data_IF_854694549475
#
_entry.id   IF_854694549475
#
_cell.length_a   1.000
_cell.length_b   1.000
_cell.length_c   1.000
_cell.angle_alpha   90.00
_cell.angle_beta   90.00
_cell.angle_gamma   90.00
#
_symmetry.space_group_name_H-M   'P 1'
#
loop_
_entity.id
_entity.type
_entity.pdbx_description
1 polymer ?
#
# COMPACT_ATOMS: atom_id res chain seq x y z
N UNK A 1 -46.25 19.81 62.75
CA UNK A 1 -44.87 19.33 63.34
C UNK A 1 -44.12 19.68 62.87
N UNK A 2 -42.98 20.61 62.46
CA UNK A 2 -41.95 21.25 62.14
C UNK A 2 -40.55 19.73 62.50
N UNK A 3 -40.54 19.65 61.32
CA UNK A 3 -38.59 18.15 61.69
C UNK A 3 -37.57 19.14 62.12
N UNK A 4 -37.21 19.57 62.97
CA UNK A 4 -35.76 20.15 62.90
C UNK A 4 -34.64 19.56 62.27
N UNK A 5 -34.55 19.83 61.00
CA UNK A 5 -33.47 19.31 60.14
C UNK A 5 -31.83 19.36 61.33
N UNK A 6 -31.45 18.27 61.83
CA UNK A 6 -30.57 18.27 62.51
C UNK A 6 -29.23 18.70 61.75
N UNK A 7 -28.52 19.42 62.18
CA UNK A 7 -26.85 20.00 61.32
C UNK A 7 -25.99 19.00 61.68
N UNK A 8 -25.72 17.96 60.20
CA UNK A 8 -25.10 17.15 60.27
C UNK A 8 -23.69 17.39 60.66
N UNK A 9 -23.21 17.15 61.51
CA UNK A 9 -21.17 17.63 61.40
C UNK A 9 -20.69 16.92 60.84
N UNK A 10 -20.29 17.39 59.88
CA UNK A 10 -19.81 16.75 58.94
C UNK A 10 -18.24 16.02 59.24
N UNK A 11 -17.48 14.81 59.52
CA UNK A 11 -16.83 14.47 59.87
C UNK A 11 -15.03 14.85 59.70
N UNK A 12 -14.44 15.73 60.32
CA UNK A 12 -13.00 16.54 59.80
C UNK A 12 -12.15 15.57 58.35
N UNK A 13 -12.17 14.20 59.06
CA UNK A 13 -11.45 13.69 58.08
C UNK A 13 -12.18 13.31 56.57
N UNK A 14 -13.14 13.54 56.49
CA UNK A 14 -14.59 14.07 55.41
C UNK A 14 -13.75 14.76 54.60
N UNK A 15 -14.00 16.14 55.34
CA UNK A 15 -13.61 17.57 54.77
C UNK A 15 -11.76 17.47 54.04
N UNK A 16 -10.94 16.17 54.60
CA UNK A 16 -9.86 16.76 54.17
C UNK A 16 -9.32 15.56 53.41
N UNK A 17 -10.55 15.03 53.11
CA UNK A 17 -10.42 13.70 51.74
C UNK A 17 -11.24 14.75 50.48
N UNK A 18 -12.61 15.30 51.10
CA UNK A 18 -12.61 16.71 50.25
C UNK A 18 -11.69 17.59 49.30
N UNK A 19 -10.91 18.26 50.67
CA UNK A 19 -9.95 18.87 49.98
C UNK A 19 -9.05 18.40 48.89
N UNK A 20 -8.52 17.02 49.51
CA UNK A 20 -7.15 16.27 48.38
C UNK A 20 -7.84 16.19 47.23
N UNK A 21 -8.92 15.64 47.01
CA UNK A 21 -9.83 15.26 45.91
C UNK A 21 -9.84 16.30 44.93
N UNK A 22 -10.24 17.68 45.61
CA UNK A 22 -10.34 19.19 45.14
C UNK A 22 -9.00 19.42 44.27
N UNK A 23 -8.18 19.27 45.21
CA UNK A 23 -6.57 19.64 44.90
C UNK A 23 -5.81 18.36 43.40
N UNK A 24 -6.74 17.10 43.76
CA UNK A 24 -6.18 16.08 42.59
C UNK A 24 -7.05 16.53 41.66
N UNK A 25 -7.96 17.06 41.24
CA UNK A 25 -8.90 17.11 40.30
C UNK A 25 -7.95 18.57 39.53
N UNK A 26 -7.75 19.40 40.16
CA UNK A 26 -7.38 20.70 39.75
C UNK A 26 -6.00 20.56 39.04
N UNK A 27 -5.39 19.97 39.87
CA UNK A 27 -3.75 19.55 39.19
C UNK A 27 -4.18 18.71 37.46
N UNK A 28 -4.89 17.45 37.65
CA UNK A 28 -5.47 16.77 36.40
C UNK A 28 -6.06 17.34 35.54
N UNK A 29 -6.53 18.71 35.83
CA UNK A 29 -7.33 19.30 35.04
C UNK A 29 -6.45 19.91 34.24
N UNK A 30 -5.18 20.85 35.31
CA UNK A 30 -4.43 21.61 34.56
C UNK A 30 -3.08 21.15 33.71
N UNK A 31 -3.00 19.84 34.07
CA UNK A 31 -2.40 18.83 33.20
C UNK A 31 -2.56 18.01 31.83
N UNK A 32 -4.02 18.32 32.14
CA UNK A 32 -4.84 17.60 30.75
C UNK A 32 -4.53 18.81 29.44
N UNK A 33 -5.15 20.12 29.90
CA UNK A 33 -4.74 20.97 28.96
C UNK A 33 -3.51 21.51 28.71
N UNK A 34 -2.67 21.20 29.78
CA UNK A 34 -1.30 21.75 29.28
C UNK A 34 -0.88 20.17 27.91
N UNK A 35 -0.91 18.87 28.28
CA UNK A 35 -1.01 17.97 27.28
C UNK A 35 -2.06 18.08 26.11
N UNK A 36 -3.23 18.87 26.13
CA UNK A 36 -4.17 19.20 25.30
C UNK A 36 -3.20 20.23 24.14
N UNK A 37 -2.57 21.37 24.70
CA UNK A 37 -1.89 22.05 24.05
C UNK A 37 -0.44 21.74 23.14
N UNK A 38 0.12 20.68 24.12
CA UNK A 38 1.08 20.16 23.63
C UNK A 38 0.80 19.31 22.15
N UNK A 39 -0.28 18.45 22.65
CA UNK A 39 -0.66 17.70 21.39
C UNK A 39 -1.17 18.40 20.13
N UNK A 40 -1.73 19.50 20.40
CA UNK A 40 -2.45 20.27 19.45
C UNK A 40 -0.82 20.93 18.28
N UNK A 41 -0.04 20.98 19.28
CA UNK A 41 1.89 21.81 18.56
C UNK A 41 2.54 20.71 17.88
N UNK A 42 2.38 19.68 18.13
CA UNK A 42 3.18 18.19 17.82
C UNK A 42 2.17 17.83 16.67
N UNK A 43 1.36 18.07 16.41
CA UNK A 43 0.19 17.39 15.34
C UNK A 43 0.50 18.33 14.35
N UNK A 44 0.52 19.66 14.78
CA UNK A 44 1.03 20.72 13.53
C UNK A 44 2.82 20.24 12.87
N UNK A 45 3.32 19.81 13.87
CA UNK A 45 4.40 19.51 13.51
C UNK A 45 4.74 18.52 12.42
N UNK A 46 3.87 17.12 13.09
CA UNK A 46 3.60 15.89 12.45
C UNK A 46 3.58 16.41 11.28
N UNK A 47 1.94 16.87 10.67
CA UNK A 47 1.62 17.31 9.54
C UNK A 47 2.76 18.27 8.35
N UNK A 48 3.48 19.10 9.07
CA UNK A 48 4.35 19.99 8.25
C UNK A 48 5.66 19.14 7.61
N UNK A 49 5.93 17.95 9.00
CA UNK A 49 7.32 16.99 8.09
C UNK A 49 6.26 16.18 7.41
N UNK A 50 5.32 15.52 7.44
CA UNK A 50 4.86 14.49 6.29
C UNK A 50 4.76 15.22 5.14
N UNK A 51 4.33 16.45 5.16
CA UNK A 51 4.35 17.09 3.92
C UNK A 51 5.98 17.36 3.15
N UNK A 52 6.51 17.13 4.00
CA UNK A 52 8.16 17.82 3.45
C UNK A 52 8.53 16.16 3.07
N UNK A 53 8.53 15.24 3.67
CA UNK A 53 8.71 14.30 3.01
C UNK A 53 8.16 13.79 1.66
N UNK A 54 6.78 13.92 1.87
CA UNK A 54 6.40 13.57 0.24
C UNK A 54 6.81 14.68 -0.60
N UNK A 55 7.12 15.74 -0.32
CA UNK A 55 7.88 16.24 -1.65
C UNK A 55 8.86 16.01 -1.65
N UNK A 56 9.93 15.51 -1.02
CA UNK A 56 11.42 14.99 -1.03
C UNK A 56 11.11 14.03 -1.81
N UNK A 57 10.00 12.88 -1.42
CA UNK A 57 10.36 11.60 -2.59
C UNK A 57 9.78 12.17 -3.57
N UNK A 58 9.05 12.85 -4.47
CA UNK A 58 8.44 13.39 -5.79
C UNK A 58 9.66 14.36 -6.29
N UNK A 59 10.20 15.36 -5.78
CA UNK A 59 11.67 15.44 -5.99
C UNK A 59 12.97 14.54 -6.24
N UNK A 60 12.73 13.36 -5.45
CA UNK A 60 14.07 12.33 -5.71
C UNK A 60 13.78 11.58 -7.34
N UNK A 61 12.23 11.40 -6.87
CA UNK A 61 11.53 10.61 -8.23
C UNK A 61 11.76 11.49 -9.69
N UNK A 62 11.35 12.72 -9.36
CA UNK A 62 11.31 13.56 -10.97
C UNK A 62 13.00 13.95 -11.42
N UNK A 63 14.01 14.05 -9.89
CA UNK A 63 15.33 14.13 -10.04
C UNK A 63 15.90 12.76 -11.30
N UNK A 64 15.12 11.83 -10.69
CA UNK A 64 16.25 10.56 -10.91
C UNK A 64 16.16 10.63 -12.31
N UNK A 65 14.29 11.06 -13.12
CA UNK A 65 13.96 11.43 -14.29
C UNK A 65 14.64 11.78 -14.82
N UNK A 66 14.93 13.12 -14.82
CA UNK A 66 15.51 13.98 -15.38
C UNK A 66 16.87 13.89 -16.17
N UNK A 67 18.04 13.63 -14.55
CA UNK A 67 19.31 12.88 -14.79
C UNK A 67 19.35 11.68 -15.90
N UNK A 68 18.65 10.79 -15.87
CA UNK A 68 18.07 9.63 -17.42
C UNK A 68 18.21 10.38 -18.33
N UNK A 69 17.21 11.34 -18.83
CA UNK A 69 17.06 12.48 -19.51
C UNK A 69 17.89 12.98 -20.11
N UNK A 70 18.87 13.97 -19.80
CA UNK A 70 20.26 15.01 -19.90
C UNK A 70 21.05 13.52 -20.32
N UNK A 71 21.40 12.42 -19.24
CA UNK A 71 22.48 11.16 -20.02
C UNK A 71 21.79 11.39 -21.29
N UNK A 72 20.71 10.52 -21.43
CA UNK A 72 20.49 10.29 -23.23
C UNK A 72 20.87 11.15 -23.92
N UNK A 73 20.31 12.64 -23.41
CA UNK A 73 20.87 13.72 -25.15
C UNK A 73 21.97 13.85 -25.03
N UNK A 74 22.84 14.17 -24.00
CA UNK A 74 24.20 13.79 -24.18
C UNK A 74 24.99 12.83 -24.99
N UNK A 75 24.49 11.79 -24.84
CA UNK A 75 24.41 9.94 -25.93
C UNK A 75 25.75 9.29 -24.24
N UNK A 76 25.17 9.79 -22.98
CA UNK A 76 25.57 8.80 -22.21
C UNK A 76 24.62 8.06 -21.44
N UNK A 77 25.24 7.60 -20.36
CA UNK A 77 24.04 6.43 -19.23
C UNK A 77 24.47 6.92 -18.01
N UNK A 78 23.02 7.22 -17.75
CA UNK A 78 23.16 7.10 -15.80
C UNK A 78 22.91 6.01 -15.33
N UNK A 79 24.28 5.76 -14.49
CA UNK A 79 23.92 4.75 -13.28
C UNK A 79 23.10 5.19 -12.06
N UNK A 80 22.20 4.68 -11.99
CA UNK A 80 21.49 4.15 -10.73
C UNK A 80 22.72 4.25 -9.14
N UNK A 81 22.44 5.11 -8.14
CA UNK A 81 23.25 4.60 -7.16
C UNK A 81 22.72 3.20 -6.78
N UNK A 82 23.40 2.79 -5.74
CA UNK A 82 22.74 1.30 -5.14
C UNK A 82 22.24 0.97 -4.13
N UNK A 83 21.22 0.49 -4.12
CA UNK A 83 20.42 0.41 -2.74
C UNK A 83 20.66 0.08 -1.20
N UNK A 84 21.03 1.26 -0.45
CA UNK A 84 21.30 0.83 0.91
C UNK A 84 20.47 0.17 1.79
N UNK A 85 18.96 -0.61 1.41
CA UNK A 85 18.70 -1.01 2.18
C UNK A 85 17.84 -2.27 1.54
N UNK A 86 17.59 -3.43 2.70
CA UNK A 86 17.10 -4.71 2.31
C UNK A 86 15.89 -5.26 2.74
N UNK A 87 14.86 -5.98 2.29
CA UNK A 87 13.98 -6.64 3.35
C UNK A 87 14.06 -7.88 3.08
N UNK A 88 14.41 -8.89 3.92
CA UNK A 88 14.62 -10.01 3.89
C UNK A 88 13.10 -10.85 4.64
N UNK A 89 12.87 -11.67 3.96
CA UNK A 89 11.82 -12.76 4.62
C UNK A 89 12.56 -14.43 4.32
N UNK A 90 11.90 -14.70 5.43
CA UNK A 90 12.04 -16.50 5.54
C UNK A 90 11.27 -17.10 4.65
N UNK A 91 12.20 -18.19 4.00
CA UNK A 91 10.45 -18.66 3.23
C UNK A 91 10.90 -20.36 3.32
N UNK A 92 11.81 -20.92 4.19
CA UNK A 92 12.48 -21.89 4.25
C UNK A 92 12.33 -21.99 5.51
N UNK A 93 11.37 -23.91 6.25
CA UNK A 93 11.37 -23.78 7.45
C UNK A 93 12.57 -24.37 8.34
N UNK A 94 12.60 -24.64 9.41
CA UNK A 94 13.59 -25.18 10.60
C UNK A 94 13.61 -26.59 10.07
N UNK A 95 14.01 -27.20 8.92
CA UNK A 95 14.01 -28.79 8.88
C UNK A 95 15.06 -29.20 9.66
N UNK A 96 14.37 -30.41 10.45
CA UNK A 96 14.44 -31.09 11.21
C UNK A 96 16.07 -32.04 10.58
N UNK A 97 16.65 -32.04 9.93
CA UNK A 97 17.56 -32.49 8.52
C UNK A 97 19.22 -32.11 9.65
N UNK A 98 19.69 -33.44 10.03
CA UNK A 98 20.84 -33.16 10.80
C UNK A 98 22.03 -33.06 10.51
N UNK A 99 22.38 -32.22 9.32
CA UNK A 99 23.41 -31.61 8.46
C UNK A 99 23.18 -30.16 8.68
N UNK A 100 22.57 -28.82 9.53
CA UNK A 100 22.36 -27.89 9.67
C UNK A 100 23.66 -27.26 10.02
N UNK A 101 24.68 -26.71 9.44
CA UNK A 101 25.87 -26.23 10.04
C UNK A 101 24.83 -25.08 11.05
N UNK A 102 25.52 -25.57 12.38
CA UNK A 102 25.29 -24.30 13.74
C UNK A 102 25.03 -22.93 13.18
N UNK A 103 26.08 -22.63 12.38
CA UNK A 103 26.30 -21.29 11.54
C UNK A 103 24.94 -20.59 10.74
N UNK A 104 24.12 -21.30 10.02
CA UNK A 104 22.85 -21.62 9.38
C UNK A 104 22.03 -20.50 10.66
N UNK A 105 21.94 -21.66 11.79
CA UNK A 105 20.45 -21.35 12.47
C UNK A 105 21.19 -20.37 13.34
N UNK A 106 22.10 -19.86 13.96
CA UNK A 106 22.98 -18.66 14.68
C UNK A 106 22.81 -17.11 13.75
N UNK A 107 22.75 -17.65 12.29
CA UNK A 107 22.89 -16.01 11.23
C UNK A 107 21.15 -15.88 11.18
N UNK A 108 20.08 -16.76 11.28
CA UNK A 108 19.14 -16.78 11.31
C UNK A 108 18.57 -16.13 12.56
N UNK A 109 18.76 -17.01 13.50
CA UNK A 109 18.80 -15.89 14.96
C UNK A 109 19.22 -14.67 15.10
N UNK A 110 20.45 -14.32 14.68
CA UNK A 110 21.01 -12.76 14.57
C UNK A 110 19.75 -11.83 14.11
N UNK A 111 19.29 -12.05 12.56
CA UNK A 111 17.93 -12.02 12.05
C UNK A 111 16.99 -11.43 12.39
N UNK A 112 16.70 -12.35 13.65
CA UNK A 112 15.28 -12.25 14.11
C UNK A 112 14.43 -12.84 13.30
N UNK A 113 14.51 -13.75 12.75
CA UNK A 113 13.79 -14.37 11.67
C UNK A 113 13.62 -16.03 12.26
N UNK A 114 12.47 -16.24 13.35
CA UNK A 114 12.40 -17.40 14.17
C UNK A 114 11.44 -18.20 13.43
N UNK A 115 10.41 -17.40 12.68
CA UNK A 115 9.51 -17.98 11.83
C UNK A 115 9.45 -18.16 10.73
N UNK A 116 8.67 -18.97 9.37
CA UNK A 116 8.91 -18.89 8.25
C UNK A 116 8.07 -17.63 7.90
N UNK A 117 8.17 -17.32 6.30
CA UNK A 117 7.67 -15.61 6.20
C UNK A 117 7.31 -14.16 7.57
N UNK A 118 8.37 -14.63 8.65
CA UNK A 118 9.33 -13.19 9.45
C UNK A 118 9.94 -12.34 8.08
N UNK A 119 9.80 -11.11 8.34
CA UNK A 119 10.39 -10.06 7.24
C UNK A 119 10.75 -9.01 8.08
N UNK A 120 12.05 -8.59 8.10
CA UNK A 120 12.79 -7.60 8.76
C UNK A 120 13.73 -6.75 8.02
N UNK A 121 14.06 -5.34 8.07
CA UNK A 121 14.66 -4.51 7.42
C UNK A 121 16.53 -4.84 8.10
N UNK A 122 17.49 -4.75 6.73
CA UNK A 122 18.56 -4.77 7.00
C UNK A 122 19.26 -3.55 6.26
N UNK A 123 20.16 -2.83 7.31
CA UNK A 123 20.96 -2.01 6.08
C UNK A 123 22.16 -2.99 5.25
N UNK A 124 22.79 -2.31 3.94
CA UNK A 124 23.51 -3.12 3.50
C UNK A 124 24.96 -2.64 3.55
N UNK A 125 25.50 -4.06 4.27
CA UNK A 125 27.06 -3.64 4.44
C UNK A 125 27.91 -4.87 3.82
N UNK A 126 29.10 -4.75 3.45
CA UNK A 126 29.88 -5.86 3.03
C UNK A 126 29.61 -6.98 3.70
N UNK A 127 29.85 -6.98 5.10
CA UNK A 127 29.38 -7.97 5.79
C UNK A 127 28.10 -8.66 5.94
N UNK A 128 27.18 -7.91 5.88
CA UNK A 128 25.95 -8.43 5.60
C UNK A 128 25.28 -9.42 4.26
N UNK A 129 26.19 -8.82 3.51
CA UNK A 129 25.81 -9.52 2.04
C UNK A 129 27.22 -10.71 2.40
N UNK A 130 27.77 -10.92 2.79
CA UNK A 130 28.75 -11.81 3.17
C UNK A 130 28.17 -13.01 3.83
N UNK A 131 27.28 -12.34 4.50
CA UNK A 131 26.69 -13.35 5.58
C UNK A 131 25.42 -13.51 4.97
N UNK A 132 24.39 -13.03 4.10
CA UNK A 132 23.81 -13.42 3.35
C UNK A 132 23.75 -13.99 2.31
N UNK A 133 24.92 -14.63 1.82
CA UNK A 133 25.26 -15.61 0.87
C UNK A 133 25.06 -16.78 1.30
N UNK A 134 25.17 -17.00 2.64
CA UNK A 134 25.60 -18.22 3.52
C UNK A 134 23.73 -19.18 3.72
N UNK A 135 23.34 -17.72 3.75
CA UNK A 135 22.00 -18.38 4.41
C UNK A 135 20.77 -17.97 3.06
N UNK A 136 21.25 -17.24 1.85
CA UNK A 136 20.67 -17.56 0.79
C UNK A 136 19.36 -18.74 -0.38
N UNK A 137 20.15 -19.52 -0.03
CA UNK A 137 18.78 -20.98 -0.12
C UNK A 137 17.57 -20.99 0.99
N UNK A 138 17.87 -20.63 1.95
CA UNK A 138 16.69 -19.79 2.83
C UNK A 138 15.93 -18.83 3.18
N UNK A 139 16.54 -18.12 2.47
CA UNK A 139 15.70 -16.40 2.30
C UNK A 139 15.25 -16.24 1.25
N UNK A 140 14.73 -15.40 0.85
CA UNK A 140 14.55 -14.32 -0.27
C UNK A 140 15.38 -13.01 0.47
N UNK A 141 15.92 -11.86 -0.95
CA UNK A 141 16.01 -11.04 -0.01
C UNK A 141 15.84 -9.73 -1.20
N UNK A 142 15.71 -7.99 -1.22
CA UNK A 142 15.23 -7.40 -2.21
C UNK A 142 15.16 -5.96 -1.41
N UNK A 143 14.95 -5.27 -3.00
CA UNK A 143 14.76 -3.85 -2.11
C UNK A 143 13.40 -3.48 -2.04
N UNK A 144 12.62 -2.89 -0.93
CA UNK A 144 11.57 -2.56 -0.86
C UNK A 144 11.24 -1.34 -1.54
N UNK A 145 10.33 -1.31 -1.98
CA UNK A 145 9.55 0.02 -2.27
C UNK A 145 9.07 0.81 -1.35
N UNK A 146 8.98 2.83 -1.17
CA UNK A 146 8.16 3.31 -0.42
C UNK A 146 6.41 3.07 -0.34
N UNK A 147 5.74 2.38 -1.31
CA UNK A 147 5.05 2.19 -1.21
C UNK A 147 5.05 0.63 0.07
N UNK A 148 5.59 -0.28 -0.49
CA UNK A 148 5.69 -1.56 0.64
C UNK A 148 6.08 -1.18 1.68
N UNK A 149 7.04 -0.41 2.06
CA UNK A 149 7.36 -0.18 3.47
C UNK A 149 6.64 0.57 4.64
N UNK A 150 5.72 1.27 3.10
CA UNK A 150 4.55 2.11 3.94
C UNK A 150 3.41 1.39 4.68
N UNK A 151 3.16 0.29 3.79
CA UNK A 151 2.06 -0.75 3.86
C UNK A 151 2.32 -1.84 4.78
N UNK A 152 3.53 -2.27 4.89
CA UNK A 152 4.20 -2.95 5.95
C UNK A 152 4.16 -2.54 7.30
N UNK A 153 4.19 -1.32 7.21
CA UNK A 153 4.34 -0.83 8.76
C UNK A 153 2.96 -0.20 9.37
N UNK A 154 2.31 0.17 8.78
CA UNK A 154 0.80 0.00 8.85
C UNK A 154 -0.40 -1.01 8.74
N UNK A 155 0.18 -2.00 8.36
CA UNK A 155 -0.85 -2.93 8.16
C UNK A 155 -0.42 -4.19 9.24
N UNK A 156 1.33 -4.52 9.18
CA UNK A 156 1.62 -5.38 10.08
C UNK A 156 2.85 -4.95 11.03
N UNK A 157 3.00 -3.89 11.57
CA UNK A 157 3.92 -2.84 12.10
C UNK A 157 3.55 -2.95 13.65
N UNK A 158 4.84 -3.79 14.52
CA UNK A 158 4.71 -3.52 15.84
C UNK A 158 5.78 -3.50 16.33
N UNK A 159 5.40 -2.21 17.51
CA UNK A 159 6.37 -1.88 18.36
C UNK A 159 6.94 -2.76 19.49
N UNK A 160 8.13 -2.93 19.69
CA UNK A 160 8.48 -3.39 20.96
C UNK A 160 8.78 -2.17 22.31
N UNK A 161 8.19 -2.74 23.29
CA UNK A 161 7.98 -1.61 24.13
C UNK A 161 7.83 -2.43 25.73
N UNK A 162 9.00 -2.23 26.34
CA UNK A 162 8.74 -3.28 27.23
C UNK A 162 9.38 -4.39 27.34
N UNK A 163 9.70 -4.44 26.20
CA UNK A 163 10.32 -6.02 25.58
C UNK A 163 8.77 -6.69 25.07
N UNK A 164 7.70 -5.95 25.31
CA UNK A 164 6.32 -6.64 24.85
C UNK A 164 6.16 -6.00 23.58
N UNK A 165 5.18 -7.07 22.87
CA UNK A 165 4.66 -6.82 21.48
C UNK A 165 3.65 -6.23 21.67
N UNK A 166 3.31 -4.47 21.43
CA UNK A 166 2.56 -3.47 21.03
C UNK A 166 1.86 -3.38 19.69
N UNK A 167 0.64 -3.13 19.21
CA UNK A 167 0.48 -3.32 17.73
C UNK A 167 0.63 -1.31 17.86
N UNK A 168 1.12 -0.83 16.53
CA UNK A 168 1.44 0.56 15.95
C UNK A 168 -0.41 1.22 15.38
N UNK A 169 -0.80 1.69 16.72
CA UNK A 169 -1.93 2.05 16.97
C UNK A 169 -2.05 3.82 16.69
N UNK A 170 -1.10 4.11 17.25
CA UNK A 170 -0.76 5.53 17.77
C UNK A 170 0.31 6.47 17.88
N UNK A 171 0.97 7.02 17.31
CA UNK A 171 1.79 8.04 17.35
C UNK A 171 2.71 8.03 18.69
N UNK A 172 1.83 7.97 19.81
CA UNK A 172 2.52 7.99 21.10
C UNK A 172 3.32 6.67 21.42
N UNK A 173 3.06 5.73 21.20
CA UNK A 173 3.58 4.78 21.15
C UNK A 173 4.85 4.63 21.13
N UNK A 174 4.75 5.77 19.46
CA UNK A 174 6.80 5.75 19.12
C UNK A 174 7.54 6.49 19.76
N UNK A 175 6.60 7.33 19.85
CA UNK A 175 7.20 9.15 20.53
C UNK A 175 7.84 8.50 21.99
N UNK A 176 6.77 7.98 22.67
CA UNK A 176 7.75 7.32 24.35
C UNK A 176 9.64 6.61 23.75
N UNK A 177 9.22 5.44 22.43
CA UNK A 177 10.83 5.10 22.83
C UNK A 177 11.75 5.39 21.63
N UNK A 178 11.27 6.20 21.03
CA UNK A 178 11.97 7.08 20.13
C UNK A 178 12.07 8.46 19.55
N UNK A 179 11.56 8.90 20.13
CA UNK A 179 11.16 10.38 20.88
C UNK A 179 12.58 11.10 21.19
N UNK A 180 13.30 9.98 21.96
CA UNK A 180 14.95 10.89 21.89
C UNK A 180 15.92 11.16 20.96
N UNK A 181 15.50 10.40 19.88
CA UNK A 181 16.19 10.37 18.23
C UNK A 181 15.07 11.36 17.41
N UNK A 182 14.19 11.87 17.75
CA UNK A 182 13.72 12.86 17.03
C UNK A 182 12.46 12.08 15.73
N UNK A 183 12.07 11.12 16.56
CA UNK A 183 11.11 9.89 15.39
C UNK A 183 10.00 10.02 16.59
N UNK A 184 9.15 10.89 16.21
CA UNK A 184 7.60 11.23 16.70
C UNK A 184 6.66 10.26 16.05
N UNK A 185 6.56 10.40 14.79
CA UNK A 185 5.41 9.70 14.16
C UNK A 185 5.59 8.23 13.18
N UNK A 186 4.76 7.56 13.19
CA UNK A 186 4.77 6.32 11.57
C UNK A 186 5.59 7.19 10.35
N UNK A 187 5.06 8.57 10.13
CA UNK A 187 5.96 8.95 9.07
C UNK A 187 7.23 9.01 8.86
N UNK A 188 7.88 9.57 9.96
CA UNK A 188 9.00 9.51 10.54
C UNK A 188 10.09 8.28 10.66
N UNK A 189 9.63 7.33 11.28
CA UNK A 189 9.56 6.37 11.24
C UNK A 189 10.38 5.20 10.15
N UNK A 190 8.90 5.34 8.98
CA UNK A 190 9.22 5.09 7.44
C UNK A 190 10.35 5.78 6.48
N UNK A 191 10.18 6.95 6.87
CA UNK A 191 11.66 8.17 6.02
C UNK A 191 12.71 7.67 6.92
N UNK A 192 12.98 7.40 8.37
CA UNK A 192 14.89 6.72 8.99
C UNK A 192 14.81 5.51 8.53
N UNK A 193 13.88 4.25 8.24
CA UNK A 193 13.67 3.54 7.47
C UNK A 193 14.41 3.08 6.13
N UNK A 194 13.82 4.16 5.27
CA UNK A 194 13.77 4.26 3.85
C UNK A 194 14.76 4.75 3.21
N UNK A 195 15.35 5.65 4.09
CA UNK A 195 16.93 6.55 3.68
C UNK A 195 17.50 5.78 4.43
N UNK A 196 18.29 5.13 5.20
CA UNK A 196 18.72 4.63 6.22
C UNK A 196 19.72 5.72 6.65
N UNK A 197 18.66 6.47 7.90
CA UNK A 197 19.30 7.34 8.34
C UNK A 197 20.23 6.80 9.32
N UNK A 198 20.69 8.35 10.26
CA UNK A 198 21.67 7.95 11.34
C UNK A 198 20.72 7.16 12.67
N UNK A 199 20.22 7.15 12.87
CA UNK A 199 19.08 6.30 13.74
C UNK A 199 18.52 5.05 13.63
N UNK A 200 18.86 4.56 12.19
CA UNK A 200 17.87 3.28 11.84
C UNK A 200 18.03 2.22 12.44
N UNK A 201 19.68 1.61 13.14
CA UNK A 201 19.50 0.51 14.56
C UNK A 201 19.05 0.81 15.14
N UNK A 202 18.07 1.51 15.81
CA UNK A 202 17.16 2.03 16.94
C UNK A 202 15.81 2.10 16.18
N UNK A 203 15.72 2.76 15.28
CA UNK A 203 14.22 2.28 14.81
C UNK A 203 14.22 0.76 14.19
N UNK A 204 14.93 0.12 13.77
CA UNK A 204 14.73 -1.43 13.08
C UNK A 204 14.90 -2.17 14.61
N UNK A 205 15.88 -1.86 15.85
CA UNK A 205 14.94 -2.73 16.90
C UNK A 205 13.79 -2.45 17.48
N UNK A 206 12.99 -1.18 17.41
CA UNK A 206 11.76 -1.09 17.95
C UNK A 206 10.85 -2.03 17.05
N UNK A 207 10.67 -1.71 15.74
CA UNK A 207 10.35 -2.60 14.75
C UNK A 207 10.45 -4.00 15.54
N UNK A 208 9.23 -5.06 15.84
CA UNK A 208 9.04 -5.99 15.78
C UNK A 208 8.88 -6.91 14.43
N UNK A 209 9.53 -8.35 14.38
CA UNK A 209 9.98 -8.65 12.89
C UNK A 209 8.28 -8.99 12.34
N UNK A 210 8.34 -8.86 10.84
CA UNK A 210 6.85 -8.78 10.78
C UNK A 210 6.39 -9.91 9.86
N UNK A 211 5.14 -10.33 11.06
CA UNK A 211 4.83 -11.73 10.17
C UNK A 211 4.08 -11.32 9.10
N UNK A 212 4.54 -12.45 7.99
CA UNK A 212 3.69 -12.20 6.65
C UNK A 212 2.75 -14.03 6.37
N UNK A 213 1.75 -13.15 6.08
CA UNK A 213 0.76 -14.23 5.53
C UNK A 213 1.49 -14.71 4.17
N UNK A 214 1.34 -16.04 3.82
CA UNK A 214 2.08 -16.99 2.83
C UNK A 214 1.29 -16.35 1.48
N UNK A 215 1.85 -16.10 0.52
CA UNK A 215 2.06 -15.17 -0.82
C UNK A 215 0.59 -16.03 -1.42
N UNK A 216 -0.35 -15.09 -2.16
CA UNK A 216 -0.85 -15.51 -3.20
C UNK A 216 -0.68 -16.26 -4.56
N UNK A 217 -0.95 -17.49 -4.34
CA UNK A 217 -0.26 -18.30 -5.53
C UNK A 217 0.75 -19.10 -5.26
N UNK A 218 0.58 -19.15 -3.91
CA UNK A 218 2.25 -20.32 -3.02
C UNK A 218 3.70 -19.60 -3.52
N UNK A 219 4.66 -20.46 -2.60
CA UNK A 219 6.08 -20.41 -3.21
C UNK A 219 6.24 -21.15 -4.46
N UNK A 220 7.26 -21.14 -5.41
CA UNK A 220 7.45 -21.66 -6.50
C UNK A 220 8.23 -22.53 -6.06
N UNK A 221 9.52 -23.31 -6.82
CA UNK A 221 10.19 -24.67 -6.65
C UNK A 221 11.09 -24.42 -5.86
N UNK A 222 11.67 -25.14 -4.71
CA UNK A 222 13.06 -24.92 -3.79
C UNK A 222 13.79 -24.75 -4.42
N UNK A 223 14.59 -23.74 -5.40
CA UNK A 223 15.68 -23.63 -6.17
C UNK A 223 15.61 -22.23 -6.10
N UNK A 224 16.74 -21.73 -6.61
CA UNK A 224 17.35 -20.43 -6.69
C UNK A 224 16.66 -19.46 -7.66
N UNK A 225 17.08 -17.87 -7.43
CA UNK A 225 15.74 -16.88 -7.90
C UNK A 225 16.18 -17.03 -9.95
N UNK A 226 17.50 -17.65 -9.98
CA UNK A 226 18.21 -17.82 -11.49
C UNK A 226 17.57 -19.29 -12.12
N UNK A 227 17.18 -20.10 -11.20
CA UNK A 227 16.95 -21.10 -11.51
C UNK A 227 14.97 -21.26 -11.70
N UNK A 228 14.58 -20.45 -11.61
CA UNK A 228 12.83 -19.93 -11.69
C UNK A 228 12.05 -20.08 -10.33
N UNK A 229 13.18 -20.67 -9.25
CA UNK A 229 12.70 -20.71 -7.68
C UNK A 229 12.42 -19.40 -7.14
N UNK A 230 12.17 -19.42 -5.71
CA UNK A 230 11.92 -17.81 -5.49
C UNK A 230 12.88 -17.65 -4.20
N UNK A 231 14.03 -18.22 -3.75
CA UNK A 231 15.01 -18.38 -2.91
C UNK A 231 16.07 -17.37 -3.75
N UNK A 232 16.96 -16.90 -3.43
CA UNK A 232 18.04 -15.69 -3.09
C UNK A 232 17.37 -14.53 -3.66
N UNK A 233 18.34 -13.38 -3.90
CA UNK A 233 18.39 -11.67 -4.38
C UNK A 233 17.22 -11.64 -5.25
N UNK A 234 15.58 -11.50 -5.36
CA UNK A 234 15.33 -10.80 -5.72
C UNK A 234 15.34 -9.08 -6.22
N UNK A 235 15.82 -8.82 -6.82
CA UNK A 235 16.12 -7.05 -7.51
C UNK A 235 14.53 -5.60 -6.93
N UNK A 236 13.80 -6.64 -6.98
CA UNK A 236 12.14 -6.13 -6.75
C UNK A 236 11.48 -7.00 -6.30
N UNK A 237 11.57 -6.97 -4.76
CA UNK A 237 10.89 -8.38 -4.08
C UNK A 237 9.75 -7.87 -3.03
N UNK A 238 8.77 -6.41 -3.79
CA UNK A 238 7.67 -5.90 -3.16
C UNK A 238 6.84 -5.68 -4.15
N UNK A 239 6.22 -6.29 -4.64
CA UNK A 239 4.77 -5.53 -5.04
C UNK A 239 4.83 -4.31 -6.45
N UNK A 240 5.46 -5.01 -7.36
CA UNK A 240 4.59 -4.39 -8.78
C UNK A 240 3.70 -5.44 -9.12
N UNK A 241 2.77 -5.85 -9.05
CA UNK A 241 1.95 -6.43 -10.47
C UNK A 241 2.78 -6.02 -11.66
N UNK A 242 3.02 -7.33 -12.09
CA UNK A 242 3.84 -6.77 -13.44
C UNK A 242 2.50 -5.91 -13.93
N UNK A 243 1.81 -4.23 -14.04
CA UNK A 243 1.30 -3.88 -15.25
C UNK A 243 1.80 -5.04 -16.65
N UNK A 244 0.72 -5.15 -17.05
CA UNK A 244 0.86 -5.78 -18.47
C UNK A 244 1.38 -4.85 -19.49
N UNK A 245 2.50 -4.99 -19.51
CA UNK A 245 3.35 -4.35 -20.20
C UNK A 245 2.62 -5.13 -22.14
N UNK A 246 1.80 -4.99 -21.91
CA UNK A 246 1.09 -4.33 -23.55
C UNK A 246 -0.06 -3.92 -23.23
N UNK A 247 -0.95 -2.51 -22.77
CA UNK A 247 -1.85 -1.86 -23.36
C UNK A 247 -1.48 -1.14 -25.16
N UNK A 248 -1.49 -2.43 -25.89
CA UNK A 248 -1.45 -1.28 -27.14
C UNK A 248 -2.42 -0.63 -27.52
N UNK A 249 -2.22 0.73 -27.87
CA UNK A 249 -3.25 1.58 -27.97
C UNK A 249 -5.05 1.64 -28.40
N UNK A 250 -4.94 0.68 -29.09
CA UNK A 250 -6.15 -0.40 -29.65
C UNK A 250 -7.03 -0.49 -28.45
N UNK A 251 -6.44 -0.99 -27.19
CA UNK A 251 -7.15 -1.61 -26.26
C UNK A 251 -7.89 -0.69 -25.81
N UNK A 252 -7.25 0.64 -25.09
CA UNK A 252 -7.37 1.76 -24.88
C UNK A 252 -9.02 2.40 -25.75
N UNK A 253 -8.52 2.52 -27.14
CA UNK A 253 -9.35 2.86 -28.13
C UNK A 253 -10.98 1.83 -27.75
N UNK A 254 -10.55 0.60 -27.95
CA UNK A 254 -11.70 -0.53 -27.59
C UNK A 254 -13.00 0.30 -26.78
N UNK A 255 -11.78 0.17 -25.23
CA UNK A 255 -12.68 -0.01 -24.33
C UNK A 255 -13.55 1.42 -24.30
N UNK A 256 -12.86 2.65 -24.76
CA UNK A 256 -13.91 3.64 -24.81
C UNK A 256 -14.80 3.46 -25.83
N UNK A 257 -14.92 2.95 -26.99
CA UNK A 257 -15.85 2.61 -27.81
C UNK A 257 -17.11 1.59 -27.40
N UNK A 258 -16.28 0.61 -26.90
CA UNK A 258 -17.72 0.02 -25.76
C UNK A 258 -18.49 0.76 -24.60
N UNK A 259 -17.64 1.74 -23.98
CA UNK A 259 -18.42 2.52 -23.02
C UNK A 259 -19.41 3.54 -23.51
N UNK A 260 -18.83 4.04 -24.88
CA UNK A 260 -20.03 4.74 -25.47
C UNK A 260 -21.10 4.17 -26.21
N UNK A 261 -21.27 2.81 -26.48
CA UNK A 261 -21.92 2.14 -27.31
C UNK A 261 -22.92 1.46 -26.30
N UNK A 262 -22.39 1.52 -25.22
CA UNK A 262 -23.18 0.89 -24.13
C UNK A 262 -24.29 2.08 -23.28
N UNK A 263 -24.01 2.91 -23.66
CA UNK A 263 -24.60 4.74 -23.01
C UNK A 263 -25.50 4.58 -24.53
N UNK A 264 -25.22 4.28 -25.50
CA UNK A 264 -26.52 4.53 -26.69
C UNK A 264 -27.53 3.65 -26.30
N UNK A 265 -26.84 2.28 -26.32
CA UNK A 265 -27.91 1.24 -25.92
C UNK A 265 -28.97 1.37 -25.00
N UNK A 266 -28.35 2.01 -23.81
CA UNK A 266 -29.69 2.70 -22.89
C UNK A 266 -30.51 3.29 -22.65
N UNK A 267 -29.88 4.32 -23.89
CA UNK A 267 -30.76 5.21 -24.26
C UNK A 267 -32.02 4.86 -25.52
N UNK A 268 -31.38 3.71 -26.32
CA UNK A 268 -32.02 3.42 -27.35
C UNK A 268 -33.48 2.09 -26.48
N UNK A 269 -33.33 1.59 -25.62
CA UNK A 269 -33.82 0.58 -24.68
C UNK A 269 -35.24 1.56 -24.29
N UNK A 270 -34.80 2.65 -23.57
CA UNK A 270 -35.38 3.05 -23.17
C UNK A 270 -37.03 3.50 -23.84
N UNK A 271 -37.25 3.55 -25.19
CA UNK A 271 -38.16 4.28 -26.10
C UNK A 271 -39.22 3.33 -26.36
N UNK A 272 -38.74 1.82 -26.04
CA UNK A 272 -39.55 0.64 -27.00
C UNK A 272 -40.20 0.01 -25.66
N UNK A 273 -40.28 0.41 -24.28
CA UNK A 273 -41.12 -0.50 -23.55
C UNK A 273 -41.56 0.86 -22.41
N UNK A 274 -42.41 1.51 -23.15
CA UNK A 274 -43.22 2.66 -22.40
C UNK A 274 -45.07 2.69 -23.07
N UNK A 275 -45.26 1.09 -23.79
CA UNK A 275 -46.81 0.95 -24.61
C UNK A 275 -46.82 -0.53 -23.25
N UNK A 276 -47.29 -0.66 -22.55
CA UNK A 276 -48.05 -2.25 -22.03
C UNK A 276 -47.55 -1.90 -20.31
N UNK A 277 -47.78 -1.65 -19.54
CA UNK A 277 -48.58 -2.10 -18.26
C UNK A 277 -48.60 -0.95 -17.49
N UNK A 278 -49.72 -0.73 -16.52
CA UNK A 278 -50.49 0.16 -15.66
C UNK A 278 -50.14 -0.84 -14.75
N UNK A 279 -50.02 0.12 -13.45
CA UNK A 279 -50.28 -0.32 -12.46
C UNK A 279 -48.90 -0.56 -11.14
N UNK A 280 -48.03 0.46 -10.78
CA UNK A 280 -47.71 0.50 -9.49
C UNK A 280 -46.76 1.82 -9.41
N UNK A 281 -47.07 2.08 -8.19
CA UNK A 281 -46.26 3.45 -7.63
C UNK A 281 -45.06 4.16 -7.79
N UNK A 282 -44.39 4.93 -8.02
CA UNK A 282 -42.76 5.15 -8.30
C UNK A 282 -42.49 5.63 -6.25
N UNK A 283 -41.36 5.35 -6.69
CA UNK A 283 -40.78 5.95 -4.93
C UNK A 283 -39.36 6.47 -5.76
N UNK A 284 -39.04 7.99 -4.85
CA UNK A 284 -38.24 8.73 -5.18
C UNK A 284 -36.60 8.39 -5.06
N UNK A 285 -36.00 8.45 -6.47
CA UNK A 285 -34.65 8.66 -6.65
C UNK A 285 -34.45 9.12 -8.30
N UNK A 286 -35.66 10.35 -8.80
CA UNK A 286 -35.72 10.95 -9.78
C UNK A 286 -35.25 11.98 -9.41
N UNK A 287 -34.46 12.58 -10.52
CA UNK A 287 -34.19 14.10 -10.03
C UNK A 287 -32.85 14.35 -9.25
N UNK A 288 -31.66 13.68 -10.46
CA UNK A 288 -30.29 14.49 -10.62
C UNK A 288 -29.22 14.40 -11.72
N UNK A 289 -29.64 14.14 -12.96
CA UNK A 289 -29.22 13.26 -13.91
C UNK A 289 -29.49 14.17 -15.07
N UNK A 290 -30.22 15.17 -15.15
CA UNK A 290 -30.73 16.00 -16.25
C UNK A 290 -29.40 17.04 -16.30
N UNK A 291 -28.60 17.60 -16.05
CA UNK A 291 -27.85 18.72 -16.49
C UNK A 291 -26.50 18.88 -17.02
N UNK A 292 -26.11 17.84 -17.50
CA UNK A 292 -24.55 17.62 -18.05
C UNK A 292 -24.71 16.60 -19.45
N UNK A 293 -25.38 16.69 -20.12
CA UNK A 293 -25.56 16.55 -21.46
C UNK A 293 -25.82 17.67 -22.50
N UNK A 294 -25.19 18.46 -22.08
CA UNK A 294 -25.19 19.63 -23.40
C UNK A 294 -23.95 20.41 -23.71
N UNK A 295 -22.80 19.45 -23.70
CA UNK A 295 -21.43 20.39 -24.14
C UNK A 295 -20.35 19.45 -25.39
N UNK A 296 -21.46 17.89 -25.78
CA UNK A 296 -20.20 17.52 -26.22
C UNK A 296 -20.66 16.88 -27.91
N UNK A 297 -21.17 17.86 -28.83
CA UNK A 297 -21.88 17.40 -29.97
C UNK A 297 -21.13 17.83 -31.66
N UNK A 298 -19.48 18.06 -30.93
CA UNK A 298 -18.80 19.01 -32.36
C UNK A 298 -17.50 18.74 -32.52
N UNK A 299 -17.58 16.83 -32.83
CA UNK A 299 -16.19 16.66 -33.41
C UNK A 299 -16.23 15.64 -34.24
N UNK A 300 -15.96 15.51 -35.68
CA UNK A 300 -16.00 14.64 -37.00
C UNK A 300 -14.66 13.57 -36.91
N UNK A 301 -14.69 12.36 -36.78
CA UNK A 301 -13.20 11.61 -37.44
C UNK A 301 -13.72 11.20 -38.46
N UNK A 302 -12.68 10.98 -39.42
CA UNK A 302 -12.67 10.71 -40.94
C UNK A 302 -11.96 9.55 -40.64
N UNK A 303 -12.43 7.95 -40.55
CA UNK A 303 -12.50 6.94 -40.86
C UNK A 303 -11.50 5.69 -41.84
N UNK A 304 -11.20 6.74 -42.68
CA UNK A 304 -10.97 5.75 -44.16
C UNK A 304 -9.26 6.07 -43.84
N UNK A 305 -8.64 5.73 -42.80
CA UNK A 305 -6.57 5.60 -42.69
C UNK A 305 -6.51 4.56 -42.07
N UNK A 306 -7.33 3.31 -41.62
CA UNK A 306 -6.41 2.42 -41.15
C UNK A 306 -6.29 1.00 -41.67
N UNK A 307 -5.01 0.77 -42.25
CA UNK A 307 -4.57 -0.38 -42.85
C UNK A 307 -4.00 -1.28 -41.76
N UNK A 308 -5.03 -2.29 -42.16
CA UNK A 308 -4.70 -3.34 -41.07
C UNK A 308 -3.18 -4.35 -41.04
N UNK A 309 -2.24 -4.34 -40.34
CA UNK A 309 -0.91 -5.01 -40.61
C UNK A 309 -1.12 -6.22 -39.66
N UNK A 310 -0.77 -7.58 -40.52
CA UNK A 310 -0.79 -8.37 -40.11
C UNK A 310 -1.06 -9.11 -38.40
N UNK A 311 -1.62 -10.27 -38.44
CA UNK A 311 -1.49 -10.78 -36.75
C UNK A 311 -0.56 -11.93 -37.48
N UNK A 312 0.51 -12.06 -36.65
CA UNK A 312 1.09 -13.08 -36.34
C UNK A 312 0.93 -14.15 -34.66
N UNK A 313 0.51 -14.83 -34.72
CA UNK A 313 0.92 -15.81 -34.01
C UNK A 313 0.71 -15.67 -32.41
N UNK A 314 -0.58 -15.52 -31.61
CA UNK A 314 -0.92 -16.15 -30.36
C UNK A 314 -1.39 -17.52 -30.36
N UNK A 315 -0.70 -18.42 -29.24
CA UNK A 315 -1.17 -19.93 -28.93
C UNK A 315 -2.11 -19.70 -28.00
N UNK A 316 -3.29 -19.71 -27.97
CA UNK A 316 -4.38 -19.71 -26.68
C UNK A 316 -5.52 -19.96 -27.02
N UNK A 317 -6.20 -20.73 -26.24
CA UNK A 317 -7.36 -21.36 -26.67
C UNK A 317 -8.60 -20.08 -26.05
N UNK A 318 -8.35 -19.27 -25.50
CA UNK A 318 -8.92 -18.39 -24.48
C UNK A 318 -9.39 -17.25 -25.88
N UNK A 319 -8.18 -16.77 -26.71
CA UNK A 319 -8.42 -16.05 -27.75
C UNK A 319 -8.88 -16.42 -28.79
N UNK A 320 -8.96 -18.02 -29.20
CA UNK A 320 -9.78 -18.42 -30.05
C UNK A 320 -11.52 -17.95 -30.11
N UNK A 321 -11.92 -18.21 -28.42
CA UNK A 321 -13.57 -17.93 -28.27
C UNK A 321 -13.75 -16.52 -28.11
N UNK A 322 -12.82 -15.59 -28.12
CA UNK A 322 -13.02 -14.42 -28.13
C UNK A 322 -13.14 -13.70 -29.50
N UNK A 323 -12.01 -14.40 -30.41
CA UNK A 323 -12.76 -14.26 -31.77
C UNK A 323 -13.78 -14.80 -32.62
N UNK A 324 -14.27 -15.94 -32.03
CA UNK A 324 -15.50 -16.38 -32.68
C UNK A 324 -16.70 -15.94 -32.09
N UNK A 325 -16.64 -15.42 -30.58
CA UNK A 325 -17.30 -14.53 -30.20
C UNK A 325 -17.85 -12.88 -31.16
N UNK A 326 -16.39 -12.02 -31.40
CA UNK A 326 -16.46 -11.24 -32.17
C UNK A 326 -16.86 -11.17 -33.57
N UNK A 327 -16.63 -12.42 -34.24
CA UNK A 327 -17.26 -12.77 -35.64
C UNK A 327 -18.46 -13.26 -35.71
N UNK A 328 -19.16 -13.59 -34.61
CA UNK A 328 -21.05 -14.23 -34.09
C UNK A 328 -21.26 -12.97 -34.15
N UNK A 329 -20.61 -11.28 -33.31
CA UNK A 329 -21.72 -9.98 -33.00
C UNK A 329 -21.68 -9.52 -34.51
N UNK A 330 -20.02 -9.63 -34.90
CA UNK A 330 -20.39 -8.87 -36.60
C UNK A 330 -21.04 -9.32 -37.42
N UNK A 331 -21.44 -10.79 -37.49
CA UNK A 331 -22.35 -11.68 -38.50
C UNK A 331 -23.90 -10.94 -38.01
N UNK A 332 -24.11 -10.81 -36.51
CA UNK A 332 -25.38 -10.19 -36.29
C UNK A 332 -25.78 -8.84 -36.35
N UNK A 333 -24.75 -8.12 -36.57
CA UNK A 333 -24.76 -6.62 -36.91
C UNK A 333 -24.96 -6.73 -38.15
N UNK A 334 -24.12 -7.41 -39.61
CA UNK A 334 -24.92 -7.20 -40.54
C UNK A 334 -25.96 -7.92 -41.20
N UNK A 335 -26.65 -9.04 -40.04
CA UNK A 335 -27.66 -9.37 -40.29
C UNK A 335 -28.81 -8.30 -39.77
N UNK A 336 -28.71 -7.39 -38.90
CA UNK A 336 -29.66 -6.33 -38.75
C UNK A 336 -29.76 -5.45 -39.19
N UNK A 337 -28.84 -5.14 -39.77
CA UNK A 337 -28.56 -4.19 -41.04
C UNK A 337 -29.34 -3.96 -42.11
N UNK A 338 -29.33 -5.24 -42.52
CA UNK A 338 -30.18 -5.51 -43.99
C UNK A 338 -32.16 -5.57 -43.75
N UNK A 339 -32.45 -5.25 -42.02
CA UNK A 339 -33.75 -5.52 -42.06
C UNK A 339 -34.60 -3.92 -41.77
N UNK A 340 -33.46 -2.97 -41.80
CA UNK A 340 -33.30 -1.10 -41.73
C UNK A 340 -33.41 -0.82 -43.32
N UNK A 341 -33.52 -1.39 -44.70
CA UNK A 341 -33.53 -0.50 -45.62
C UNK A 341 -35.02 -0.39 -46.24
#
# INVERSE_FOLDING_TARGET
MAEAKGNVVVPESVLKKQKRAEEWALAKSKEVEEAKTKKAETRKLICKKARQYAKEYEQQEKELIQLKREARLKGGFYVNPEAKLLFIIRIRGKLLKSHFSPCILFHGFHLTLVQIFNGVFLKVNKATMNMLHRVEPYVTYGYPNLKSVRELIYKRGYGKVNKQRIALTDNSIIEQVLGKYGIISVEDLIHEVLTVGPHFKEANNFLWPFQLKAPLGGLKKERNYVEGGDADFCRVMLLEPEEPQITCGLCIALVAVYRLELNCLCSIHSSIIFKGIHNHKPSKYFVWASTSIMKLRNYPVNISQYRVIGAQHYKGQKCRDFVILLKRCVELLQLNAISFI
#
